data_IF_477415808164
#
_entry.id   IF_477415808164
#
_cell.length_a   1.000
_cell.length_b   1.000
_cell.length_c   1.000
_cell.angle_alpha   90.00
_cell.angle_beta   90.00
_cell.angle_gamma   90.00
#
_symmetry.space_group_name_H-M   'P 1'
#
loop_
_entity.id
_entity.type
_entity.pdbx_description
1 polymer ?
#
# COMPACT_ATOMS: atom_id res chain seq x y z
N UNK A 1 32.92 16.33 9.44
CA UNK A 1 31.86 15.53 8.38
C UNK A 1 30.87 15.70 9.02
N UNK A 2 29.80 16.69 8.38
CA UNK A 2 28.68 16.08 8.89
C UNK A 2 28.02 14.40 8.32
N UNK A 3 27.56 13.90 9.49
CA UNK A 3 26.89 12.65 8.88
C UNK A 3 25.27 13.32 9.30
N UNK A 4 25.17 13.72 8.13
CA UNK A 4 23.57 14.22 8.02
C UNK A 4 23.02 12.36 8.10
N UNK A 5 22.70 12.02 9.44
CA UNK A 5 21.53 10.97 9.74
C UNK A 5 20.41 11.39 9.03
N UNK A 6 20.52 10.93 7.51
CA UNK A 6 18.73 10.47 7.49
C UNK A 6 18.09 9.86 8.12
N UNK A 7 16.73 10.60 8.22
CA UNK A 7 15.93 9.11 9.43
C UNK A 7 15.54 7.69 8.41
N UNK A 8 15.95 7.30 8.78
CA UNK A 8 15.48 6.13 7.95
C UNK A 8 13.47 5.72 8.36
N UNK A 9 13.11 5.39 7.64
CA UNK A 9 11.66 5.32 8.25
C UNK A 9 11.81 3.97 8.69
N UNK A 10 10.86 3.94 10.21
CA UNK A 10 10.81 2.59 10.80
C UNK A 10 9.38 1.95 9.91
N UNK A 11 9.59 -0.02 10.67
CA UNK A 11 8.67 -0.26 9.76
C UNK A 11 7.12 -0.75 10.84
N UNK A 12 6.38 -0.47 10.27
CA UNK A 12 5.30 -0.69 11.06
C UNK A 12 4.43 -1.88 9.77
N UNK A 13 3.72 -2.91 11.01
CA UNK A 13 2.68 -3.78 10.18
C UNK A 13 1.59 -3.65 11.09
N UNK A 14 0.62 -3.01 9.81
CA UNK A 14 -1.16 -2.81 10.41
C UNK A 14 -1.58 -3.83 9.97
N UNK A 15 -2.44 -4.46 11.05
CA UNK A 15 -4.10 -5.11 10.87
C UNK A 15 -4.44 -4.96 11.95
N UNK A 16 -6.29 -5.28 11.44
CA UNK A 16 -7.39 -4.91 11.89
C UNK A 16 -6.97 -5.59 14.09
N UNK A 17 -6.64 -6.64 13.85
CA UNK A 17 -6.20 -7.37 15.32
C UNK A 17 -4.43 -7.87 15.82
N UNK A 18 -4.72 -8.27 16.11
CA UNK A 18 -2.84 -8.95 16.59
C UNK A 18 -3.05 -10.53 16.56
N UNK A 19 -4.76 -11.20 16.54
CA UNK A 19 -4.35 -12.53 16.04
C UNK A 19 -4.18 -12.18 14.42
N UNK A 20 -4.57 -11.32 13.74
CA UNK A 20 -4.14 -11.52 11.96
C UNK A 20 -2.64 -11.66 11.80
N UNK A 21 -2.11 -10.54 12.41
CA UNK A 21 -0.54 -11.03 12.89
C UNK A 21 -0.06 -12.24 12.93
N UNK A 22 -0.56 -12.54 13.85
CA UNK A 22 -0.41 -14.14 14.32
C UNK A 22 -0.56 -15.17 13.26
N UNK A 23 -1.79 -15.04 12.59
CA UNK A 23 -2.37 -16.01 11.27
C UNK A 23 -1.28 -15.59 10.23
N UNK A 24 -1.05 -14.63 10.16
CA UNK A 24 -0.05 -14.57 8.75
C UNK A 24 1.21 -15.11 9.29
N UNK A 25 1.45 -15.28 10.30
CA UNK A 25 2.92 -15.80 10.51
C UNK A 25 3.94 -14.58 10.79
N UNK A 26 3.47 -13.71 11.19
CA UNK A 26 4.18 -12.28 10.88
C UNK A 26 5.17 -12.55 12.20
N UNK A 27 5.15 -13.58 12.99
CA UNK A 27 5.72 -13.83 14.31
C UNK A 27 6.84 -14.59 14.10
N UNK A 28 6.67 -15.03 12.69
CA UNK A 28 8.20 -16.21 12.70
C UNK A 28 8.87 -15.53 11.74
N UNK A 29 9.00 -14.09 11.58
CA UNK A 29 9.74 -13.57 10.87
C UNK A 29 10.97 -13.05 11.73
N UNK A 30 12.19 -12.89 11.84
CA UNK A 30 13.05 -12.34 12.33
C UNK A 30 13.40 -10.95 11.25
N UNK A 31 13.00 -10.04 11.78
CA UNK A 31 12.65 -8.93 10.76
C UNK A 31 14.10 -7.85 11.15
N UNK A 32 14.84 -8.26 11.77
CA UNK A 32 16.26 -7.79 12.33
C UNK A 32 16.30 -6.09 12.47
N UNK A 33 15.27 -5.68 12.02
CA UNK A 33 14.48 -4.19 11.98
C UNK A 33 13.92 -4.10 13.30
N UNK A 34 14.07 -2.70 14.21
CA UNK A 34 12.66 -2.64 14.91
C UNK A 34 10.83 -2.53 14.33
N UNK A 35 10.42 -3.67 14.32
CA UNK A 35 9.14 -3.36 13.62
C UNK A 35 8.12 -2.95 15.15
N UNK A 36 6.88 -1.92 14.56
CA UNK A 36 5.81 -1.91 15.62
C UNK A 36 4.78 -3.04 15.12
N UNK A 37 3.91 -3.35 15.33
CA UNK A 37 2.64 -3.63 14.91
C UNK A 37 1.32 -2.55 15.28
N UNK A 38 0.81 -2.42 14.75
CA UNK A 38 -0.30 -1.27 14.43
C UNK A 38 -1.53 -2.34 14.45
N UNK A 39 -2.52 -2.17 15.46
CA UNK A 39 -3.71 -3.25 15.94
C UNK A 39 -4.73 -1.66 15.88
N UNK A 40 -6.17 -2.15 14.81
CA UNK A 40 -7.23 -0.89 14.92
C UNK A 40 -8.31 -1.91 15.48
N UNK A 41 -8.47 -2.92 15.72
CA UNK A 41 -9.59 -3.18 16.91
C UNK A 41 -9.16 -2.85 17.80
N UNK A 42 -10.17 -2.95 19.45
CA UNK A 42 -10.10 -2.93 20.83
C UNK A 42 -9.64 -4.04 21.15
N UNK A 43 -8.19 -3.77 22.10
CA UNK A 43 -7.74 -4.86 22.88
C UNK A 43 -7.27 -4.53 23.86
N UNK A 44 -8.28 -4.39 25.08
CA UNK A 44 -8.37 -3.77 26.10
C UNK A 44 -7.09 -4.50 27.04
N UNK A 45 -6.91 -5.91 27.07
CA UNK A 45 -6.42 -6.87 27.71
C UNK A 45 -4.80 -7.17 26.70
N UNK A 46 -4.86 -7.07 25.49
CA UNK A 46 -3.53 -7.08 24.25
C UNK A 46 -2.60 -6.69 24.96
N UNK A 47 -1.32 -7.63 24.47
CA UNK A 47 0.23 -7.36 25.44
C UNK A 47 0.47 -5.89 24.42
N UNK A 48 1.29 -5.00 25.57
CA UNK A 48 1.99 -4.54 25.09
C UNK A 48 3.10 -4.25 24.15
N UNK A 49 3.58 -5.69 24.48
CA UNK A 49 4.74 -6.21 22.92
C UNK A 49 4.36 -7.69 22.64
N UNK A 50 4.80 -7.90 21.31
CA UNK A 50 4.18 -9.24 20.96
C UNK A 50 5.60 -10.00 20.46
N UNK A 51 6.17 -11.05 20.79
CA UNK A 51 7.44 -11.09 20.90
C UNK A 51 8.81 -10.39 20.63
N UNK A 52 8.56 -9.34 22.05
CA UNK A 52 9.93 -8.59 22.00
C UNK A 52 9.24 -7.38 20.98
N UNK A 53 8.42 -7.13 19.99
CA UNK A 53 8.55 -5.91 19.22
C UNK A 53 7.27 -5.14 19.90
N UNK A 54 7.20 -4.34 19.20
CA UNK A 54 6.03 -3.10 20.01
C UNK A 54 4.58 -2.76 19.50
N UNK A 55 3.49 -3.44 20.72
CA UNK A 55 2.04 -3.04 19.71
C UNK A 55 1.56 -1.68 20.08
N UNK A 56 0.98 -0.98 19.17
CA UNK A 56 0.16 0.07 18.73
C UNK A 56 -0.70 -0.08 19.01
N UNK A 57 -1.69 -0.47 19.78
CA UNK A 57 -2.96 -0.22 19.97
C UNK A 57 -3.67 0.98 19.58
N UNK A 58 -5.19 1.15 18.88
CA UNK A 58 -5.26 2.63 18.28
C UNK A 58 -6.13 2.94 19.46
N UNK A 59 -6.88 2.51 20.16
CA UNK A 59 -7.00 2.34 21.49
C UNK A 59 -6.37 2.82 23.02
N UNK A 60 -5.72 2.49 22.73
CA UNK A 60 -4.42 2.08 24.13
C UNK A 60 -4.09 4.09 23.48
N UNK A 61 -3.45 4.03 22.67
CA UNK A 61 -2.80 5.28 21.95
C UNK A 61 -3.77 6.83 22.55
N UNK A 62 -5.06 6.66 22.47
CA UNK A 62 -6.14 7.26 22.42
C UNK A 62 -6.22 7.19 24.04
N UNK A 63 -5.90 6.22 24.42
CA UNK A 63 -6.41 6.28 26.50
C UNK A 63 -5.38 7.15 26.85
N UNK A 64 -3.97 6.93 25.98
CA UNK A 64 -2.86 7.80 26.63
C UNK A 64 -1.82 6.65 27.64
N UNK A 65 -1.18 7.29 28.25
CA UNK A 65 -0.50 6.79 29.46
C UNK A 65 -0.98 6.76 30.89
N UNK A 66 -0.91 6.08 31.75
CA UNK A 66 -1.63 5.47 32.87
C UNK A 66 -0.60 5.09 33.82
N UNK A 67 -0.88 5.38 35.09
CA UNK A 67 -0.17 5.08 35.83
C UNK A 67 -0.44 3.65 36.60
N UNK A 68 0.96 3.12 36.65
CA UNK A 68 0.48 1.55 37.33
C UNK A 68 -0.63 1.31 38.23
N UNK A 69 -1.34 0.39 38.05
CA UNK A 69 -2.35 0.20 38.78
C UNK A 69 -2.23 -1.01 39.65
N UNK A 70 -2.43 -0.81 41.11
CA UNK A 70 -3.28 -2.09 42.14
C UNK A 70 -4.11 -2.72 41.77
N UNK A 71 -3.88 -4.12 41.49
CA UNK A 71 -4.85 -5.20 41.23
C UNK A 71 -6.00 -5.33 41.97
N UNK A 72 -7.43 -4.92 41.70
CA UNK A 72 -8.70 -4.77 42.21
C UNK A 72 -9.39 -6.38 42.22
N UNK A 73 -9.26 -6.74 43.35
CA UNK A 73 -10.06 -8.19 43.80
C UNK A 73 -11.70 -8.37 43.62
N UNK A 74 -12.59 -8.59 43.09
CA UNK A 74 -13.99 -8.43 43.25
C UNK A 74 -14.35 -10.01 43.64
N UNK A 75 -15.13 -9.80 44.57
CA UNK A 75 -15.68 -10.73 46.19
C UNK A 75 -16.70 -11.31 44.64
N UNK A 76 -17.01 -12.49 44.67
CA UNK A 76 -18.28 -13.03 44.88
C UNK A 76 -19.75 -12.64 45.80
N UNK A 77 -19.52 -13.04 46.87
CA UNK A 77 -20.16 -12.56 48.25
C UNK A 77 -20.59 -10.68 48.07
N UNK A 78 -21.40 -10.23 47.40
CA UNK A 78 -21.79 -9.15 47.98
C UNK A 78 -23.15 -8.70 49.03
N UNK A 79 -22.78 -7.74 49.76
CA UNK A 79 -23.85 -7.21 50.61
C UNK A 79 -25.11 -6.68 50.44
N UNK A 80 -25.88 -7.61 50.62
CA UNK A 80 -27.84 -7.34 50.28
C UNK A 80 -27.54 -8.20 49.87
N UNK A 81 -27.43 -8.96 48.95
CA UNK A 81 -27.38 -9.83 47.60
C UNK A 81 -27.30 -11.21 47.68
N UNK A 82 -28.71 -12.30 47.29
CA UNK A 82 -28.08 -13.59 47.04
C UNK A 82 -27.80 -13.76 45.48
N UNK A 83 -27.10 -14.86 45.22
CA UNK A 83 -26.36 -15.20 44.52
C UNK A 83 -26.92 -16.72 43.98
N UNK A 84 -26.73 -17.44 42.28
CA UNK A 84 -26.75 -18.41 41.72
C UNK A 84 -25.56 -18.72 40.57
N UNK A 85 -24.66 -19.51 41.37
CA UNK A 85 -23.73 -20.09 40.06
C UNK A 85 -24.27 -21.04 38.75
N UNK A 86 -24.25 -20.41 37.31
CA UNK A 86 -23.90 -21.27 36.93
C UNK A 86 -23.51 -22.95 36.67
N UNK A 87 -24.18 -23.69 36.32
CA UNK A 87 -23.23 -24.95 36.67
C UNK A 87 -21.71 -25.17 36.00
N UNK A 88 -20.57 -25.46 36.38
CA UNK A 88 -19.20 -25.37 35.76
C UNK A 88 -18.96 -24.25 35.09
N UNK A 89 -19.66 -23.11 35.23
CA UNK A 89 -19.00 -21.57 34.71
C UNK A 89 -19.13 -20.69 35.75
N UNK A 90 -17.84 -19.62 35.73
CA UNK A 90 -17.42 -18.46 36.52
C UNK A 90 -18.10 -17.51 36.43
N UNK A 91 -19.76 -17.86 36.03
CA UNK A 91 -21.08 -17.03 35.93
C UNK A 91 -21.88 -17.15 37.46
N UNK A 92 -21.71 -15.97 37.32
CA UNK A 92 -23.02 -15.55 38.83
C UNK A 92 -24.32 -14.67 38.72
N UNK A 93 -25.50 -15.15 39.11
CA UNK A 93 -26.33 -14.38 38.76
C UNK A 93 -27.49 -13.92 40.24
N UNK A 94 -27.16 -12.19 40.05
CA UNK A 94 -27.36 -12.38 41.80
C UNK A 94 -29.27 -11.34 41.42
N UNK A 95 -29.44 -11.37 42.81
CA UNK A 95 -30.92 -11.58 43.24
C UNK A 95 -31.04 -10.35 44.30
N UNK A 96 -31.49 -9.21 44.38
CA UNK A 96 -32.10 -8.44 45.47
C UNK A 96 -33.61 -8.47 45.79
N UNK A 97 -34.17 -9.14 47.19
CA UNK A 97 -35.83 -9.70 47.45
C UNK A 97 -36.10 -9.73 46.15
N UNK A 98 -35.70 -11.04 45.52
CA UNK A 98 -36.18 -12.03 44.47
C UNK A 98 -35.97 -11.28 42.65
N UNK A 99 -35.58 -9.71 42.68
CA UNK A 99 -35.40 -9.50 41.86
C UNK A 99 -33.79 -9.46 40.93
N UNK A 100 -33.82 -10.32 39.57
CA UNK A 100 -32.33 -10.21 39.05
C UNK A 100 -32.19 -8.99 39.04
N UNK A 101 -31.06 -8.54 39.11
CA UNK A 101 -30.46 -7.11 39.01
C UNK A 101 -28.89 -7.26 38.45
N UNK A 102 -28.09 -7.71 38.15
CA UNK A 102 -27.01 -8.30 37.62
C UNK A 102 -26.43 -9.92 37.59
N UNK A 103 -25.67 -9.35 36.42
CA UNK A 103 -24.84 -10.57 35.80
C UNK A 103 -23.36 -10.48 36.35
N UNK A 104 -22.63 -11.69 36.94
CA UNK A 104 -21.27 -11.03 36.81
C UNK A 104 -20.09 -12.35 35.96
N UNK A 105 -19.62 -12.14 35.27
CA UNK A 105 -18.74 -13.35 34.32
C UNK A 105 -17.44 -12.94 34.69
N UNK A 106 -16.48 -14.02 35.53
CA UNK A 106 -14.96 -14.20 35.72
C UNK A 106 -14.45 -14.92 34.37
N UNK A 107 -13.03 -14.67 34.41
CA UNK A 107 -12.48 -15.44 33.74
C UNK A 107 -12.33 -16.86 33.95
N UNK A 108 -11.58 -17.58 33.37
CA UNK A 108 -10.98 -18.82 33.54
C UNK A 108 -9.85 -18.72 34.86
N UNK A 109 -9.50 -17.45 35.17
CA UNK A 109 -7.92 -17.24 36.38
C UNK A 109 -9.19 -16.30 37.05
N UNK A 110 -9.83 -16.22 37.29
CA UNK A 110 -10.87 -15.78 37.93
C UNK A 110 -10.70 -14.54 38.56
N UNK A 111 -10.48 -13.40 37.58
CA UNK A 111 -10.85 -12.13 37.22
C UNK A 111 -11.85 -11.88 36.95
N UNK A 112 -12.94 -10.67 37.33
CA UNK A 112 -13.94 -10.19 36.82
C UNK A 112 -13.66 -9.35 35.13
N UNK A 113 -14.63 -9.99 34.40
CA UNK A 113 -14.31 -9.76 33.18
C UNK A 113 -15.68 -9.27 32.44
N UNK A 114 -17.02 -8.61 33.40
CA UNK A 114 -17.99 -8.28 32.86
C UNK A 114 -18.66 -8.42 34.16
N UNK A 115 -20.06 -7.17 33.88
CA UNK A 115 -20.95 -7.14 34.46
C UNK A 115 -21.94 -6.99 34.01
N UNK A 116 -23.35 -7.32 34.06
CA UNK A 116 -24.90 -6.49 32.81
C UNK A 116 -25.89 -6.30 34.54
N UNK A 117 -25.63 -5.02 34.13
CA UNK A 117 -27.16 -4.72 35.21
C UNK A 117 -28.70 -4.63 34.41
N UNK A 118 -29.23 -4.99 35.00
CA UNK A 118 -30.51 -4.99 34.78
C UNK A 118 -31.61 -4.56 35.39
N UNK A 119 -32.79 -3.68 34.61
CA UNK A 119 -33.75 -3.08 35.14
C UNK A 119 -34.67 -3.86 36.38
N UNK A 120 -35.74 -3.23 36.63
CA UNK A 120 -36.82 -4.34 37.10
C UNK A 120 -38.03 -4.75 36.09
N UNK A 121 -38.08 -4.80 35.16
CA UNK A 121 -38.32 -5.58 33.56
C UNK A 121 -37.40 -6.73 33.04
N UNK A 122 -36.40 -7.34 33.93
CA UNK A 122 -35.53 -7.69 33.61
C UNK A 122 -34.79 -7.49 32.17
N UNK A 123 -35.21 -6.13 31.76
CA UNK A 123 -34.08 -5.67 30.75
C UNK A 123 -32.36 -5.60 30.72
N UNK A 124 -31.63 -5.66 30.60
CA UNK A 124 -30.22 -5.06 30.33
C UNK A 124 -30.25 -3.74 29.59
N UNK A 125 -29.66 -2.79 30.73
CA UNK A 125 -29.60 -1.53 30.61
C UNK A 125 -28.09 -0.76 30.26
N UNK A 126 -26.81 -1.92 30.90
CA UNK A 126 -25.87 -1.71 30.82
C UNK A 126 -25.17 -2.34 31.38
N UNK A 127 -23.99 -2.40 30.85
CA UNK A 127 -22.87 -3.42 30.56
C UNK A 127 -21.16 -2.89 31.18
N UNK A 128 -20.70 -3.50 32.09
CA UNK A 128 -18.97 -2.61 32.09
C UNK A 128 -18.80 -4.45 31.92
N UNK A 129 -17.08 -3.67 31.28
CA UNK A 129 -16.17 -4.63 31.27
C UNK A 129 -14.78 -4.53 31.80
N UNK A 130 -13.85 -5.51 32.36
CA UNK A 130 -12.88 -4.76 33.17
C UNK A 130 -11.77 -5.70 32.82
N UNK A 131 -11.22 -5.13 32.96
CA UNK A 131 -9.03 -4.92 32.81
C UNK A 131 -8.92 -6.43 33.46
N UNK A 132 -7.68 -7.07 33.05
CA UNK A 132 -7.20 -8.22 33.67
C UNK A 132 -6.55 -7.39 35.23
N UNK A 133 -6.73 -5.57 35.90
CA UNK A 133 -6.18 -5.28 37.17
C UNK A 133 -7.19 -4.80 37.81
N UNK A 134 -8.97 -5.49 36.83
CA UNK A 134 -9.94 -5.32 37.72
C UNK A 134 -10.73 -3.88 37.67
N UNK A 135 -10.50 -3.24 36.81
CA UNK A 135 -10.65 -1.52 36.82
C UNK A 135 -11.80 -1.88 35.40
N UNK A 136 -12.92 -1.21 35.32
CA UNK A 136 -13.75 -0.36 34.22
C UNK A 136 -12.83 -0.04 33.55
N UNK A 137 -12.75 -0.57 31.88
CA UNK A 137 -11.99 0.05 30.80
C UNK A 137 -13.28 0.12 29.51
N UNK A 138 -14.44 -0.13 30.18
CA UNK A 138 -15.49 -0.22 29.06
C UNK A 138 -17.25 -0.37 29.43
N UNK A 139 -17.64 0.84 29.21
CA UNK A 139 -18.98 1.07 29.86
C UNK A 139 -20.08 1.11 28.16
N UNK A 140 -20.90 0.07 28.19
CA UNK A 140 -22.11 0.33 27.54
C UNK A 140 -23.20 0.40 27.96
N UNK A 141 -24.07 1.51 27.20
CA UNK A 141 -25.74 1.55 27.28
C UNK A 141 -26.62 0.68 26.86
N UNK A 142 -27.03 -0.03 26.52
CA UNK A 142 -28.61 -0.64 25.89
C UNK A 142 -29.49 -0.03 25.76
N UNK A 143 -29.81 -0.60 24.60
CA UNK A 143 -31.20 -0.16 23.81
C UNK A 143 -31.95 -0.89 24.57
N UNK A 144 -32.35 -0.78 25.00
CA UNK A 144 -33.82 -1.50 26.06
C UNK A 144 -34.88 -2.48 25.56
N UNK A 145 -35.25 -2.36 24.01
CA UNK A 145 -35.98 -2.98 23.31
C UNK A 145 -35.26 -4.32 22.37
N UNK A 146 -34.35 -3.66 21.70
CA UNK A 146 -33.35 -4.70 21.09
C UNK A 146 -32.11 -5.28 21.91
N UNK A 147 -31.92 -4.96 22.69
CA UNK A 147 -30.65 -5.11 23.77
C UNK A 147 -29.28 -5.27 23.10
N UNK A 148 -28.86 -4.26 21.82
CA UNK A 148 -27.71 -3.55 21.40
C UNK A 148 -27.26 -2.62 22.02
N UNK A 149 -25.98 -2.28 21.92
CA UNK A 149 -24.93 -1.36 22.45
C UNK A 149 -25.97 0.48 21.75
N UNK A 150 -26.42 1.26 22.20
CA UNK A 150 -26.32 1.95 22.08
C UNK A 150 -25.71 3.37 22.14
N UNK A 151 -24.97 3.54 23.15
CA UNK A 151 -23.69 3.80 23.55
C UNK A 151 -22.82 3.45 23.95
N UNK A 152 -21.41 3.42 24.01
CA UNK A 152 -20.32 2.56 24.83
C UNK A 152 -18.83 3.92 25.16
N UNK A 153 -18.68 3.83 26.09
CA UNK A 153 -17.93 4.69 26.10
C UNK A 153 -16.41 3.72 27.11
N UNK A 154 -15.54 4.14 26.55
CA UNK A 154 -13.82 3.84 26.77
C UNK A 154 -13.59 5.08 27.87
N UNK A 155 -12.75 4.09 28.58
CA UNK A 155 -12.68 4.17 30.07
C UNK A 155 -10.68 4.39 30.21
N UNK A 156 -10.50 5.70 31.01
CA UNK A 156 -9.30 5.12 31.69
C UNK A 156 -9.13 4.74 33.16
N UNK A 157 -8.32 4.86 33.65
CA UNK A 157 -7.86 4.54 35.00
C UNK A 157 -8.34 4.82 36.23
N UNK A 158 -8.80 6.12 35.79
CA UNK A 158 -8.94 7.36 36.92
C UNK A 158 -11.06 6.81 36.88
N UNK A 159 -11.58 6.59 35.83
CA UNK A 159 -12.79 6.17 35.44
C UNK A 159 -13.40 7.50 34.16
N UNK A 160 -12.29 8.55 33.91
CA UNK A 160 -12.67 9.48 33.06
C UNK A 160 -12.71 8.78 31.78
N UNK A 161 -13.41 9.38 30.65
CA UNK A 161 -13.90 9.12 29.39
C UNK A 161 -12.81 9.54 28.48
N UNK A 162 -11.87 8.56 27.44
CA UNK A 162 -11.37 8.86 26.55
C UNK A 162 -11.66 8.69 25.02
N UNK A 163 -13.22 8.16 24.87
CA UNK A 163 -13.94 8.08 23.70
C UNK A 163 -15.35 7.35 24.02
N UNK A 164 -15.60 8.04 23.45
CA UNK A 164 -17.56 7.78 23.52
C UNK A 164 -17.89 7.24 22.19
N UNK A 165 -18.37 6.06 21.87
CA UNK A 165 -19.11 5.77 20.41
C UNK A 165 -20.76 5.83 20.97
N UNK A 166 -21.58 6.04 19.48
CA UNK A 166 -22.62 6.25 19.65
C UNK A 166 -23.21 5.31 18.26
N UNK A 167 -23.98 4.62 18.80
CA UNK A 167 -24.67 3.23 17.49
C UNK A 167 -26.22 3.81 16.69
N UNK A 168 -26.41 3.55 15.67
CA UNK A 168 -27.74 3.39 15.43
C UNK A 168 -28.59 2.09 15.49
N UNK A 169 -29.52 1.78 15.34
CA UNK A 169 -30.49 0.61 15.78
C UNK A 169 -29.97 -0.37 14.88
N UNK A 170 -29.22 -0.41 13.25
CA UNK A 170 -29.01 -1.29 12.84
C UNK A 170 -27.51 -1.58 13.22
N UNK A 171 -26.89 -0.99 14.37
CA UNK A 171 -25.49 -1.31 14.96
C UNK A 171 -24.22 -0.82 14.61
N UNK A 172 -24.26 0.23 13.14
CA UNK A 172 -23.42 0.89 12.65
C UNK A 172 -22.97 2.10 13.44
N UNK A 173 -22.02 2.76 13.31
CA UNK A 173 -21.35 3.83 14.42
C UNK A 173 -22.54 5.07 13.91
N UNK A 174 -22.73 5.80 14.60
CA UNK A 174 -23.23 7.17 14.34
C UNK A 174 -22.75 8.48 14.94
N UNK A 175 -21.95 8.04 15.86
CA UNK A 175 -21.20 8.96 16.49
C UNK A 175 -19.77 8.33 17.21
N UNK A 176 -18.82 9.18 17.01
CA UNK A 176 -17.49 8.83 17.91
C UNK A 176 -16.90 10.07 18.34
N UNK A 177 -16.49 10.23 19.73
CA UNK A 177 -16.31 11.44 20.30
C UNK A 177 -15.40 11.04 20.92
N UNK A 178 -13.75 11.71 20.85
CA UNK A 178 -12.33 11.45 21.21
C UNK A 178 -12.23 12.87 22.67
N UNK A 179 -11.83 12.66 23.40
CA UNK A 179 -11.57 13.41 24.51
C UNK A 179 -10.08 13.22 25.23
N UNK A 180 -9.27 14.38 25.43
CA UNK A 180 -8.12 14.59 25.66
C UNK A 180 -8.03 14.29 27.67
N UNK A 181 -7.27 14.38 28.06
CA UNK A 181 -6.94 14.13 29.66
C UNK A 181 -7.74 15.15 30.47
N UNK A 182 -7.82 16.08 29.87
CA UNK A 182 -8.97 17.26 30.51
C UNK A 182 -10.58 17.39 30.48
N UNK A 183 -10.69 16.29 29.29
CA UNK A 183 -11.88 15.92 28.86
C UNK A 183 -12.61 16.64 27.94
N UNK A 184 -11.85 17.72 27.28
CA UNK A 184 -11.99 18.44 26.00
C UNK A 184 -12.27 17.62 24.60
N UNK A 185 -12.99 18.04 24.29
CA UNK A 185 -13.75 17.33 22.77
C UNK A 185 -12.38 17.28 21.77
N UNK A 186 -11.67 16.69 21.68
CA UNK A 186 -10.47 17.10 20.91
C UNK A 186 -10.83 16.17 18.95
N UNK A 187 -11.79 15.44 18.85
CA UNK A 187 -12.41 15.18 17.60
C UNK A 187 -14.04 14.70 17.32
N UNK A 188 -14.67 14.81 16.48
CA UNK A 188 -15.50 13.83 16.34
C UNK A 188 -15.97 13.38 15.11
N UNK A 189 -16.38 11.92 14.80
CA UNK A 189 -15.99 11.25 13.89
C UNK A 189 -17.59 10.50 13.92
N UNK A 190 -17.78 10.11 12.53
CA UNK A 190 -19.27 9.64 11.93
C UNK A 190 -18.58 8.19 11.26
N UNK A 191 -17.49 7.20 10.97
CA UNK A 191 -17.65 6.06 10.76
C UNK A 191 -16.21 5.45 11.64
N UNK A 192 -16.22 4.24 11.71
CA UNK A 192 -14.77 3.47 12.17
C UNK A 192 -13.82 3.51 11.57
N UNK A 193 -14.21 3.99 9.75
CA UNK A 193 -13.08 4.09 8.79
C UNK A 193 -12.60 5.62 9.31
N UNK A 194 -13.36 6.76 9.35
CA UNK A 194 -13.03 8.03 9.92
C UNK A 194 -12.02 7.86 11.37
N UNK A 195 -12.44 6.84 12.43
CA UNK A 195 -11.43 6.90 13.59
C UNK A 195 -10.22 6.13 13.32
N UNK A 196 -9.98 5.18 12.04
CA UNK A 196 -9.18 4.29 12.17
C UNK A 196 -7.62 5.36 11.08
N UNK A 197 -8.73 6.46 10.31
CA UNK A 197 -7.63 7.51 9.35
C UNK A 197 -6.86 8.52 10.13
N UNK A 198 -7.98 8.82 11.36
CA UNK A 198 -8.12 9.54 12.41
C UNK A 198 -6.56 9.49 13.18
N UNK A 199 -6.95 8.44 13.60
CA UNK A 199 -5.64 7.19 14.66
C UNK A 199 -4.23 7.31 12.98
N UNK A 200 -4.53 6.44 12.42
CA UNK A 200 -2.92 6.44 11.18
C UNK A 200 -2.39 7.78 10.40
N UNK A 201 -2.99 9.13 10.58
CA UNK A 201 -2.66 9.99 10.35
C UNK A 201 -1.67 11.00 11.40
N UNK A 202 -2.23 10.48 12.50
CA UNK A 202 -1.35 11.15 14.12
C UNK A 202 -0.27 10.36 14.15
N UNK A 203 -0.23 8.91 13.86
CA UNK A 203 0.79 8.53 13.77
C UNK A 203 1.69 8.68 12.47
N UNK A 204 1.22 8.80 11.39
CA UNK A 204 2.21 9.09 10.11
C UNK A 204 2.57 10.62 10.50
N UNK A 205 2.44 11.74 11.63
CA UNK A 205 3.16 13.02 11.51
C UNK A 205 3.88 12.32 12.60
N UNK A 206 3.80 12.01 13.77
CA UNK A 206 4.89 11.52 14.67
C UNK A 206 5.82 10.30 13.70
N UNK A 207 6.21 10.13 12.82
CA UNK A 207 7.39 9.51 12.65
C UNK A 207 7.05 9.24 11.02
N UNK A 208 8.26 9.00 10.36
CA UNK A 208 8.37 8.69 8.83
C UNK A 208 8.18 6.68 9.14
N UNK A 209 6.89 6.78 8.53
CA UNK A 209 6.97 4.77 8.86
C UNK A 209 6.77 4.14 7.26
N UNK A 210 7.08 3.05 7.29
CA UNK A 210 6.64 2.31 6.13
C UNK A 210 5.56 1.29 7.10
N UNK A 211 4.55 1.78 6.42
CA UNK A 211 3.42 1.07 6.29
C UNK A 211 2.89 -0.23 6.02
N UNK A 212 3.21 -1.31 6.16
CA UNK A 212 3.02 -2.67 5.58
C UNK A 212 1.85 -2.89 6.38
N UNK A 213 0.52 -3.98 5.07
CA UNK A 213 -0.23 -4.73 5.12
C UNK A 213 -0.83 -5.95 4.51
N UNK A 214 -0.89 -6.76 5.16
CA UNK A 214 -1.43 -8.05 4.30
C UNK A 214 -3.04 -7.75 3.76
N UNK A 215 -3.54 -7.07 4.21
CA UNK A 215 -5.56 -7.03 4.13
C UNK A 215 -5.48 -5.53 3.51
N UNK A 216 -6.36 -6.39 2.14
CA UNK A 216 -6.61 -5.63 0.89
C UNK A 216 -7.52 -4.22 1.27
N UNK A 217 -8.47 -4.38 2.54
CA UNK A 217 -9.22 -3.53 3.15
C UNK A 217 -8.59 -2.37 3.92
N UNK A 218 -7.65 -2.68 4.23
CA UNK A 218 -6.74 -2.32 4.74
C UNK A 218 -6.05 -1.21 3.88
N UNK A 219 -5.61 -2.30 3.16
CA UNK A 219 -4.64 -1.25 1.98
C UNK A 219 -5.07 -0.85 1.49
N UNK A 220 -6.74 -0.19 1.04
CA UNK A 220 -7.31 0.87 0.44
C UNK A 220 -7.47 2.18 1.23
N UNK A 221 -7.37 1.63 2.57
CA UNK A 221 -7.13 2.75 3.50
C UNK A 221 -5.72 3.78 3.41
N UNK A 222 -5.08 2.78 3.89
CA UNK A 222 -3.31 3.37 3.60
C UNK A 222 -2.63 3.71 2.36
N UNK A 223 -3.80 3.79 1.04
CA UNK A 223 -3.33 3.92 -0.17
C UNK A 223 -3.46 5.27 -0.29
N UNK A 224 -4.91 5.28 0.17
CA UNK A 224 -5.34 7.04 0.25
C UNK A 224 -4.65 8.25 1.16
N UNK A 225 -4.17 7.26 2.68
CA UNK A 225 -3.52 8.30 3.21
C UNK A 225 -1.85 8.51 2.68
N UNK A 226 -1.21 7.79 1.96
CA UNK A 226 -0.06 8.05 1.25
C UNK A 226 0.03 8.75 0.32
N UNK A 227 -1.32 9.10 -0.77
CA UNK A 227 -1.57 10.41 -1.61
C UNK A 227 -1.52 11.52 -0.77
N UNK A 228 -2.27 11.36 0.70
CA UNK A 228 -2.04 12.76 1.45
C UNK A 228 -1.41 13.01 1.78
N UNK A 229 -0.14 12.30 2.26
CA UNK A 229 0.74 12.93 3.63
C UNK A 229 2.21 12.08 2.32
N UNK A 230 2.70 12.88 1.74
CA UNK A 230 3.96 12.06 1.37
C UNK A 230 4.74 12.03 2.23
N UNK A 231 5.42 11.73 3.40
CA UNK A 231 5.84 11.50 4.04
C UNK A 231 5.60 9.84 4.33
N UNK A 232 4.52 9.53 4.18
CA UNK A 232 3.81 8.42 4.57
C UNK A 232 4.30 7.06 3.30
N UNK A 233 5.04 6.03 3.48
CA UNK A 233 5.66 4.80 2.70
C UNK A 233 4.35 4.58 2.89
N UNK A 234 4.09 3.12 1.71
CA UNK A 234 3.23 2.52 1.55
C UNK A 234 3.57 0.55 1.11
N UNK A 235 3.21 -0.40 1.62
CA UNK A 235 3.94 -1.56 1.51
C UNK A 235 3.09 -2.55 1.81
N UNK A 236 2.58 -3.87 1.06
CA UNK A 236 1.92 -4.38 0.54
C UNK A 236 2.42 -5.96 0.33
N UNK A 237 2.21 -6.91 1.27
CA UNK A 237 2.56 -8.50 1.94
C UNK A 237 1.60 -9.16 1.28
N UNK A 238 1.70 -10.15 -0.12
CA UNK A 238 0.79 -11.20 -0.37
C UNK A 238 0.79 -12.42 0.62
N UNK A 239 -0.05 -12.79 1.25
CA UNK A 239 -0.12 -13.71 2.12
C UNK A 239 -0.94 -14.58 1.59
N UNK A 240 -2.25 -14.78 2.40
CA UNK A 240 -3.86 -15.48 1.96
C UNK A 240 -4.58 -14.34 1.44
N UNK A 241 -4.31 -13.10 1.07
CA UNK A 241 -4.97 -12.00 0.40
C UNK A 241 -4.43 -11.61 -0.88
N UNK A 242 -4.50 -11.62 -1.78
CA UNK A 242 -4.13 -11.21 -3.22
C UNK A 242 -4.44 -9.75 -4.07
N UNK A 243 -3.11 -9.07 -4.23
CA UNK A 243 -3.54 -8.14 -5.12
C UNK A 243 -3.97 -8.63 -6.34
N UNK A 244 -5.24 -7.91 -6.61
CA UNK A 244 -5.79 -8.63 -7.73
C UNK A 244 -5.31 -7.63 -8.73
N UNK A 245 -5.41 -6.34 -9.12
CA UNK A 245 -4.91 -5.79 -10.39
C UNK A 245 -3.40 -5.49 -10.07
N UNK A 246 -2.10 -5.83 -9.76
CA UNK A 246 -0.95 -5.39 -9.16
C UNK A 246 -0.68 -4.19 -10.29
N UNK A 247 -0.16 -4.26 -11.56
CA UNK A 247 0.10 -3.47 -12.28
C UNK A 247 -0.42 -2.10 -12.24
N UNK A 248 -2.04 -2.00 -11.72
CA UNK A 248 -2.14 -0.70 -11.48
C UNK A 248 -1.89 -0.45 -10.13
N UNK A 249 -1.58 -1.49 -9.27
CA UNK A 249 -1.37 -1.03 -8.03
C UNK A 249 -0.22 -0.77 -7.62
N UNK A 250 1.29 -1.14 -8.50
CA UNK A 250 2.39 -1.18 -8.04
C UNK A 250 2.99 0.04 -8.36
N UNK A 251 2.50 1.46 -8.78
CA UNK A 251 3.15 2.43 -8.92
C UNK A 251 2.79 3.25 -7.37
N UNK A 252 1.62 3.05 -7.02
CA UNK A 252 1.37 3.47 -5.38
C UNK A 252 2.19 2.90 -4.54
N UNK A 253 3.13 1.83 -4.31
CA UNK A 253 3.29 0.70 -3.21
C UNK A 253 5.15 0.96 -3.22
N UNK A 254 5.55 1.37 -2.22
CA UNK A 254 6.78 1.64 -1.64
C UNK A 254 7.23 0.14 -1.95
N UNK A 255 6.50 -1.13 -1.23
CA UNK A 255 7.13 -2.40 -1.32
C UNK A 255 6.11 -3.38 -1.92
N UNK A 256 6.12 -4.22 -2.64
CA UNK A 256 5.32 -5.15 -2.81
C UNK A 256 6.26 -6.61 -2.82
N UNK A 257 5.29 -7.25 -1.75
CA UNK A 257 5.67 -8.63 -1.67
C UNK A 257 5.15 -9.66 -2.06
N UNK A 258 5.75 -10.83 -2.38
CA UNK A 258 5.17 -11.78 -3.14
C UNK A 258 5.41 -13.39 -2.57
N UNK A 259 4.80 -14.29 -2.22
CA UNK A 259 5.07 -15.50 -1.84
C UNK A 259 5.73 -16.62 -2.54
N UNK A 260 5.44 -16.52 -4.04
CA UNK A 260 6.50 -17.22 -4.79
C UNK A 260 7.43 -16.70 -5.69
N UNK A 261 8.08 -17.22 -6.99
CA UNK A 261 9.23 -17.18 -7.57
C UNK A 261 7.97 -16.96 -9.01
N UNK A 262 7.14 -17.75 -8.84
CA UNK A 262 6.23 -17.86 -10.08
C UNK A 262 5.77 -16.39 -9.91
N UNK A 263 5.11 -16.19 -8.84
CA UNK A 263 3.64 -15.09 -8.50
C UNK A 263 5.14 -13.68 -8.83
N UNK A 264 5.90 -13.36 -8.45
CA UNK A 264 7.07 -12.78 -9.04
C UNK A 264 6.98 -12.65 -10.72
N UNK A 265 7.40 -13.72 -11.46
CA UNK A 265 7.93 -13.33 -12.93
C UNK A 265 6.41 -12.95 -13.24
N UNK A 266 5.12 -13.45 -12.82
CA UNK A 266 3.93 -12.83 -13.66
C UNK A 266 3.58 -11.58 -13.61
N UNK A 267 3.90 -11.48 -12.18
CA UNK A 267 3.45 -9.67 -12.09
C UNK A 267 4.77 -8.90 -13.06
N UNK A 268 6.28 -9.33 -12.97
CA UNK A 268 7.33 -8.58 -13.78
C UNK A 268 6.90 -8.33 -15.32
N UNK A 269 6.06 -9.80 -15.87
CA UNK A 269 5.76 -10.21 -16.98
C UNK A 269 4.60 -9.31 -17.53
N UNK A 270 3.97 -8.67 -16.66
CA UNK A 270 2.95 -7.53 -16.69
C UNK A 270 3.24 -6.28 -16.51
N UNK A 271 3.95 -5.76 -15.15
CA UNK A 271 4.61 -4.28 -14.82
C UNK A 271 5.81 -4.31 -15.71
N UNK A 272 7.01 -5.13 -16.20
CA UNK A 272 7.78 -5.00 -16.12
C UNK A 272 8.95 -4.49 -15.25
N UNK A 273 10.10 -5.19 -14.94
CA UNK A 273 11.04 -5.34 -14.14
C UNK A 273 10.67 -3.77 -12.88
N UNK A 274 10.84 -4.26 -11.62
CA UNK A 274 10.59 -2.95 -11.23
C UNK A 274 11.29 -2.93 -9.57
N UNK A 275 11.90 -1.83 -9.16
CA UNK A 275 12.56 -2.74 -7.68
C UNK A 275 12.21 -2.42 -6.54
N UNK A 276 10.59 -2.14 -6.46
CA UNK A 276 9.59 -2.18 -5.57
C UNK A 276 8.83 -3.35 -5.32
N UNK A 277 9.43 -4.78 -6.42
CA UNK A 277 8.40 -5.83 -6.49
C UNK A 277 9.69 -6.44 -5.92
N UNK A 278 9.55 -7.36 -4.67
CA UNK A 278 9.99 -8.95 -3.97
C UNK A 278 9.62 -10.03 -4.10
N UNK A 279 10.24 -10.67 -4.31
CA UNK A 279 10.02 -12.24 -3.75
C UNK A 279 10.68 -12.70 -2.96
N UNK A 280 10.01 -12.99 -1.95
CA UNK A 280 10.12 -13.80 -0.70
C UNK A 280 9.22 -15.18 -0.47
N UNK A 281 10.10 -15.97 -0.90
CA UNK A 281 9.48 -17.45 -0.14
C UNK A 281 9.27 -17.65 0.87
N UNK A 282 8.12 -18.39 1.16
CA UNK A 282 7.34 -18.57 2.64
C UNK A 282 7.92 -19.43 3.42
N UNK A 283 9.23 -19.38 2.98
CA UNK A 283 10.66 -20.51 4.05
C UNK A 283 11.09 -19.22 4.68
N UNK A 284 11.28 -19.57 6.02
CA UNK A 284 11.57 -18.19 7.23
C UNK A 284 12.87 -17.18 7.27
N UNK A 285 13.96 -18.51 6.35
CA UNK A 285 15.31 -18.17 6.28
C UNK A 285 15.70 -17.17 5.32
N UNK A 286 15.10 -16.00 4.90
CA UNK A 286 15.23 -15.44 3.87
C UNK A 286 14.76 -14.16 4.09
N UNK A 287 13.66 -13.82 5.24
CA UNK A 287 13.13 -12.29 5.66
C UNK A 287 14.21 -11.48 6.10
N UNK A 288 15.46 -11.95 6.91
CA UNK A 288 16.29 -10.95 7.92
C UNK A 288 17.05 -10.19 6.83
N UNK A 289 17.77 -10.18 5.58
CA UNK A 289 18.59 -9.01 4.80
C UNK A 289 17.22 -8.55 3.80
N UNK A 290 15.97 -8.78 3.93
CA UNK A 290 14.90 -8.17 2.77
C UNK A 290 14.42 -6.64 3.47
N UNK A 291 14.18 -6.63 4.72
CA UNK A 291 13.58 -5.54 5.34
C UNK A 291 14.56 -4.39 5.97
N UNK A 292 16.04 -5.00 5.97
CA UNK A 292 16.69 -3.71 5.80
C UNK A 292 16.69 -3.13 4.07
N UNK A 293 16.65 -3.74 3.45
CA UNK A 293 16.40 -3.34 1.61
C UNK A 293 15.77 -2.85 1.29
N UNK A 294 14.38 -3.11 2.08
CA UNK A 294 13.35 -2.45 1.90
C UNK A 294 13.36 -0.88 2.26
N UNK A 295 13.31 -0.99 3.57
CA UNK A 295 13.72 0.37 4.11
C UNK A 295 14.49 1.39 3.79
N UNK A 296 15.60 0.38 3.12
CA UNK A 296 16.84 1.22 2.69
C UNK A 296 16.33 2.32 1.21
N UNK A 297 15.44 1.18 0.56
CA UNK A 297 15.11 1.79 -1.19
C UNK A 297 13.95 2.51 -0.74
N UNK A 298 13.16 2.80 0.20
CA UNK A 298 12.17 3.67 0.73
C UNK A 298 12.14 5.24 0.49
N UNK A 299 13.28 5.92 0.65
CA UNK A 299 13.24 7.25 0.41
C UNK A 299 13.34 7.88 -1.07
N UNK A 300 13.77 6.61 -2.00
CA UNK A 300 14.11 6.51 -3.37
C UNK A 300 12.83 6.26 -4.18
N UNK A 301 11.72 5.86 -3.30
CA UNK A 301 10.23 5.92 -4.08
C UNK A 301 9.43 7.48 -4.55
N UNK A 302 9.57 7.57 -5.69
CA UNK A 302 9.24 8.63 -6.47
C UNK A 302 7.40 8.57 -6.78
N UNK A 303 6.56 9.52 -6.79
CA UNK A 303 5.12 9.32 -7.27
C UNK A 303 5.52 9.80 -8.50
N UNK A 304 5.88 9.37 -9.76
CA UNK A 304 5.75 10.19 -10.90
C UNK A 304 4.77 9.27 -11.25
N UNK A 305 3.94 10.19 -12.36
CA UNK A 305 2.74 9.43 -12.85
C UNK A 305 3.09 9.93 -14.16
N UNK A 306 2.58 9.37 -15.33
CA UNK A 306 1.90 9.91 -16.42
C UNK A 306 3.22 10.33 -17.39
N UNK A 307 4.01 9.96 -18.48
CA UNK A 307 5.10 10.34 -19.39
C UNK A 307 4.38 10.37 -20.60
N UNK A 308 4.13 11.81 -20.91
CA UNK A 308 4.10 12.56 -21.92
C UNK A 308 5.17 12.84 -22.80
N UNK A 309 4.94 12.26 -23.71
CA UNK A 309 6.39 12.46 -25.50
C UNK A 309 5.56 13.06 -26.36
N UNK A 310 6.96 13.97 -26.34
CA UNK A 310 6.34 14.86 -27.44
C UNK A 310 7.67 14.83 -28.66
N UNK A 311 7.39 14.42 -29.75
CA UNK A 311 8.70 14.11 -31.09
C UNK A 311 8.81 15.84 -31.50
N UNK A 312 9.87 15.95 -31.10
CA UNK A 312 10.43 17.35 -31.54
C UNK A 312 11.42 17.13 -32.75
N UNK A 313 11.70 15.89 -33.27
CA UNK A 313 12.52 16.12 -34.40
C UNK A 313 12.88 14.56 -34.74
N UNK A 314 12.84 13.93 -36.40
CA UNK A 314 13.47 12.68 -36.45
C UNK A 314 14.01 13.39 -38.19
N UNK A 315 15.23 12.47 -37.86
CA UNK A 315 16.16 12.99 -39.58
C UNK A 315 16.96 11.81 -39.43
N UNK A 316 16.91 11.44 -40.94
CA UNK A 316 17.29 10.33 -40.99
C UNK A 316 19.15 10.61 -41.47
N UNK A 317 20.32 10.46 -40.96
CA UNK A 317 21.39 10.34 -40.51
C UNK A 317 22.65 9.47 -41.48
N UNK A 318 21.39 8.62 -41.57
CA UNK A 318 22.16 7.65 -42.86
C UNK A 318 20.73 6.50 -43.75
N UNK A 319 21.57 6.14 -44.24
CA UNK A 319 20.04 4.75 -44.58
C UNK A 319 19.68 3.72 -43.63
N UNK A 320 20.17 3.77 -42.65
CA UNK A 320 19.91 2.69 -41.45
C UNK A 320 19.83 3.50 -40.15
N UNK A 321 20.42 5.11 -39.70
CA UNK A 321 20.45 5.80 -38.45
C UNK A 321 19.50 6.80 -38.60
N UNK A 322 18.32 6.32 -37.61
CA UNK A 322 17.25 7.62 -37.82
C UNK A 322 17.92 8.25 -36.43
N UNK A 323 17.92 9.48 -36.47
CA UNK A 323 18.30 10.36 -35.73
C UNK A 323 16.69 11.20 -34.53
N UNK A 324 16.71 11.07 -33.81
CA UNK A 324 15.22 11.53 -32.70
C UNK A 324 15.42 12.62 -32.16
N UNK A 325 14.91 13.10 -31.54
CA UNK A 325 14.70 13.98 -30.49
C UNK A 325 13.29 13.96 -30.09
N UNK A 326 13.01 14.69 -28.64
CA UNK A 326 11.74 14.57 -28.14
C UNK A 326 11.56 15.06 -26.99
N UNK A 327 10.92 15.87 -26.48
CA UNK A 327 10.90 16.69 -25.46
C UNK A 327 9.53 15.52 -24.42
N UNK A 328 10.22 15.10 -22.87
CA UNK A 328 9.31 14.38 -21.96
C UNK A 328 9.08 15.13 -20.65
N UNK A 329 7.83 15.14 -20.49
CA UNK A 329 7.04 15.36 -19.14
C UNK A 329 6.59 14.45 -18.62
N UNK A 330 6.73 14.67 -16.87
CA UNK A 330 6.37 13.63 -16.42
C UNK A 330 5.57 14.35 -15.13
N UNK A 331 4.40 13.71 -14.71
CA UNK A 331 3.69 14.75 -13.39
C UNK A 331 4.19 13.62 -12.41
N UNK A 332 4.05 14.21 -11.16
CA UNK A 332 3.77 14.05 -9.73
C UNK A 332 5.19 15.43 -9.39
N UNK A 333 5.99 13.86 -8.05
CA UNK A 333 7.36 14.65 -7.37
C UNK A 333 8.30 13.57 -7.26
N UNK A 334 9.55 13.68 -7.27
CA UNK A 334 10.50 12.66 -7.04
C UNK A 334 11.29 13.07 -5.31
N UNK A 335 11.98 11.84 -4.75
CA UNK A 335 12.62 12.41 -3.65
C UNK A 335 13.56 12.76 -4.41
N UNK A 336 14.50 14.09 -3.84
CA UNK A 336 15.89 14.70 -3.82
C UNK A 336 16.99 13.49 -3.75
N UNK A 337 16.83 12.04 -3.54
CA UNK A 337 17.54 11.18 -4.25
C UNK A 337 17.74 10.56 -5.28
N UNK A 338 16.80 10.60 -5.74
CA UNK A 338 16.55 10.27 -7.07
C UNK A 338 16.53 11.01 -8.22
N UNK A 339 16.87 12.43 -8.14
CA UNK A 339 17.45 13.15 -9.00
C UNK A 339 18.56 12.85 -9.27
N UNK A 340 18.45 12.66 -10.81
CA UNK A 340 19.39 12.87 -12.23
C UNK A 340 20.16 10.96 -12.12
N UNK A 341 19.33 10.40 -11.30
CA UNK A 341 19.48 8.58 -11.22
C UNK A 341 18.61 7.92 -12.33
N UNK A 342 18.19 8.99 -13.26
CA UNK A 342 17.21 8.35 -14.61
C UNK A 342 18.27 7.98 -15.72
N UNK A 343 17.86 6.71 -16.69
CA UNK A 343 17.89 6.03 -17.69
C UNK A 343 16.61 6.29 -18.72
N UNK A 344 17.29 7.00 -19.79
CA UNK A 344 16.18 6.78 -20.90
C UNK A 344 16.74 6.33 -22.06
N UNK A 345 16.17 5.33 -22.81
CA UNK A 345 16.60 4.94 -24.24
C UNK A 345 15.26 4.89 -25.06
N UNK A 346 15.70 4.64 -26.50
CA UNK A 346 14.41 4.24 -27.40
C UNK A 346 14.56 2.93 -27.36
N UNK A 347 13.36 2.23 -27.71
CA UNK A 347 13.00 0.65 -27.75
C UNK A 347 12.39 0.78 -29.31
N UNK A 348 13.18 -0.11 -30.05
CA UNK A 348 12.24 -0.68 -31.70
C UNK A 348 12.25 -1.74 -31.16
N UNK A 349 10.55 -2.47 -31.74
CA UNK A 349 9.89 -3.88 -32.06
C UNK A 349 9.74 -4.25 -33.45
N UNK A 350 9.55 -5.21 -33.67
CA UNK A 350 9.23 -5.77 -34.92
C UNK A 350 7.81 -6.23 -34.21
N UNK A 351 6.83 -5.69 -35.06
CA UNK A 351 5.64 -6.04 -34.34
C UNK A 351 4.77 -7.45 -34.80
N UNK A 352 5.28 -8.41 -35.38
CA UNK A 352 5.22 -9.63 -35.69
C UNK A 352 6.18 -10.79 -35.84
N UNK A 353 7.61 -10.53 -35.59
CA UNK A 353 8.20 -11.25 -35.37
C UNK A 353 8.45 -11.16 -33.88
N UNK A 354 8.12 -10.11 -33.02
CA UNK A 354 8.72 -9.29 -31.73
C UNK A 354 10.27 -9.26 -31.42
N UNK A 355 11.14 -9.11 -32.46
CA UNK A 355 12.74 -8.77 -32.44
C UNK A 355 12.50 -7.34 -31.93
N UNK A 356 13.36 -7.17 -30.87
CA UNK A 356 13.57 -5.77 -29.91
C UNK A 356 14.73 -5.13 -30.24
N UNK A 357 15.12 -4.07 -30.19
CA UNK A 357 16.38 -3.32 -29.83
C UNK A 357 16.28 -2.23 -29.21
N UNK A 358 17.55 -1.83 -28.48
CA UNK A 358 16.91 -0.78 -27.48
C UNK A 358 18.50 0.69 -27.89
N UNK A 359 18.49 1.82 -27.71
CA UNK A 359 19.21 2.73 -28.28
C UNK A 359 19.64 3.44 -26.68
N UNK A 360 20.65 4.20 -26.52
CA UNK A 360 20.96 5.19 -25.32
C UNK A 360 20.39 5.89 -25.79
N UNK A 361 19.56 7.03 -24.74
CA UNK A 361 19.63 8.45 -24.80
C UNK A 361 20.72 9.13 -24.94
N UNK A 362 20.63 10.37 -25.38
CA UNK A 362 21.36 11.57 -24.70
C UNK A 362 20.16 12.26 -23.80
N UNK A 363 20.00 12.49 -22.08
CA UNK A 363 19.15 13.38 -21.96
C UNK A 363 19.77 14.71 -21.48
N UNK A 364 18.91 15.87 -21.59
CA UNK A 364 19.28 17.17 -21.16
C UNK A 364 17.84 17.45 -20.29
N UNK A 365 18.37 17.67 -18.95
CA UNK A 365 17.36 17.85 -18.11
C UNK A 365 17.24 19.16 -18.44
N UNK A 366 15.44 20.09 -18.49
CA UNK A 366 15.46 21.47 -18.70
C UNK A 366 14.46 22.06 -17.32
N UNK A 367 13.89 21.41 -16.60
CA UNK A 367 13.57 21.71 -15.80
C UNK A 367 13.24 20.01 -14.72
N UNK A 368 13.16 19.69 -13.39
CA UNK A 368 13.07 18.80 -12.84
C UNK A 368 12.16 17.46 -12.99
N UNK A 369 11.32 17.79 -13.67
CA UNK A 369 10.80 16.59 -14.74
C UNK A 369 10.43 16.77 -16.02
N UNK A 370 11.25 17.37 -16.55
CA UNK A 370 11.01 18.14 -17.62
C UNK A 370 12.38 17.66 -18.49
N UNK A 371 12.32 16.77 -19.92
CA UNK A 371 13.85 16.60 -20.08
C UNK A 371 13.48 16.65 -21.77
N UNK A 372 14.59 16.95 -22.67
CA UNK A 372 14.99 17.32 -23.99
C UNK A 372 16.01 15.31 -24.14
N UNK A 373 15.14 14.90 -24.82
CA UNK A 373 15.96 13.38 -25.05
C UNK A 373 15.72 13.16 -26.58
N UNK A 374 17.19 12.52 -26.70
CA UNK A 374 17.98 12.52 -27.98
C UNK A 374 18.50 10.99 -28.63
N UNK A 375 18.78 11.04 -29.38
CA UNK A 375 19.02 9.50 -30.26
C UNK A 375 19.38 8.97 -31.81
N UNK A 376 20.53 8.20 -31.83
CA UNK A 376 20.41 7.87 -33.27
C UNK A 376 19.87 6.13 -33.00
N UNK A 377 19.17 5.94 -33.78
CA UNK A 377 18.76 4.06 -33.66
C UNK A 377 18.95 3.55 -35.24
N UNK A 378 19.26 2.53 -35.16
CA UNK A 378 19.65 1.45 -36.19
C UNK A 378 18.76 0.79 -36.45
N UNK A 379 17.86 1.10 -37.76
CA UNK A 379 16.70 0.29 -38.14
C UNK A 379 16.66 -0.92 -38.53
N UNK A 380 17.98 -1.32 -38.62
CA UNK A 380 18.31 -2.78 -39.11
C UNK A 380 18.44 -4.11 -38.32
N UNK A 381 18.18 -3.27 -37.26
CA UNK A 381 18.61 -4.19 -35.40
C UNK A 381 17.04 -4.70 -35.57
N UNK A 382 15.95 -4.66 -36.11
CA UNK A 382 14.55 -4.86 -36.01
C UNK A 382 13.57 -5.46 -37.17
N UNK A 383 14.41 -5.53 -38.57
CA UNK A 383 14.08 -5.52 -39.60
C UNK A 383 14.47 -7.33 -40.04
N UNK A 384 14.02 -8.25 -39.13
CA UNK A 384 14.26 -9.57 -39.51
C UNK A 384 13.14 -9.91 -40.16
N UNK A 385 11.65 -9.41 -39.72
CA UNK A 385 10.43 -9.91 -40.67
C UNK A 385 10.00 -8.41 -41.22
N UNK A 386 9.09 -8.85 -42.23
CA UNK A 386 8.31 -8.20 -42.91
C UNK A 386 7.10 -7.37 -41.69
N UNK A 387 7.25 -6.56 -41.56
CA UNK A 387 6.54 -5.90 -40.28
C UNK A 387 6.00 -4.36 -40.12
N UNK A 388 5.06 -3.89 -39.20
CA UNK A 388 5.51 -2.56 -38.59
C UNK A 388 6.36 -2.62 -37.70
N UNK A 389 6.89 -1.78 -37.29
CA UNK A 389 7.99 -1.24 -36.51
C UNK A 389 7.67 -0.43 -35.70
N UNK A 390 7.54 -1.12 -34.09
CA UNK A 390 6.59 0.42 -32.88
C UNK A 390 8.00 0.81 -32.15
N UNK A 391 7.78 2.32 -32.23
CA UNK A 391 9.08 2.85 -31.35
C UNK A 391 8.44 3.66 -30.05
N UNK A 392 9.24 3.17 -29.25
CA UNK A 392 8.81 3.27 -27.93
C UNK A 392 10.07 4.68 -27.85
N UNK A 393 9.42 5.18 -26.91
CA UNK A 393 10.62 5.82 -25.51
C UNK A 393 10.41 5.21 -24.11
N UNK A 394 11.72 4.59 -23.58
CA UNK A 394 11.70 4.34 -22.18
C UNK A 394 12.14 5.15 -21.44
N UNK A 395 12.03 4.95 -20.03
CA UNK A 395 12.15 5.32 -19.36
C UNK A 395 12.22 4.94 -17.83
N UNK A 396 13.56 4.72 -16.92
CA UNK A 396 14.00 3.95 -15.98
C UNK A 396 14.52 4.90 -15.27
N UNK A 397 13.69 5.18 -13.67
CA UNK A 397 14.03 5.47 -12.46
C UNK A 397 14.50 4.64 -11.90
N UNK A 398 14.69 5.20 -10.50
CA UNK A 398 15.42 4.27 -9.02
C UNK A 398 13.97 3.17 -8.84
N UNK A 399 12.70 3.63 -9.19
CA UNK A 399 11.56 2.57 -8.86
C UNK A 399 10.67 2.73 -9.69
N UNK A 400 10.81 3.52 -10.55
CA UNK A 400 9.41 4.02 -12.04
C UNK A 400 9.83 3.58 -13.13
N UNK A 401 8.98 2.45 -13.82
CA UNK A 401 9.79 2.52 -15.65
C UNK A 401 8.24 3.17 -16.23
N UNK A 402 8.41 3.40 -17.33
CA UNK A 402 7.39 4.54 -18.07
C UNK A 402 7.64 4.02 -19.61
N UNK A 403 6.86 3.74 -20.51
CA UNK A 403 7.12 3.41 -21.74
C UNK A 403 5.92 4.44 -22.56
N UNK A 404 6.29 4.90 -23.47
CA UNK A 404 5.35 5.57 -24.41
C UNK A 404 5.46 5.67 -25.86
N UNK A 405 4.56 5.20 -26.22
CA UNK A 405 4.54 5.40 -28.19
C UNK A 405 4.64 6.52 -28.38
N UNK A 406 5.93 6.82 -29.43
CA UNK A 406 5.87 7.89 -29.69
C UNK A 406 5.08 8.29 -30.34
N UNK A 407 4.20 9.44 -30.25
CA UNK A 407 3.60 10.54 -31.20
C UNK A 407 4.38 11.20 -32.03
N UNK A 408 3.43 11.22 -33.37
CA UNK A 408 4.11 12.61 -33.95
C UNK A 408 2.35 13.60 -34.30
N UNK A 409 2.73 15.15 -33.20
CA UNK A 409 1.75 15.47 -32.84
C UNK A 409 1.53 16.95 -33.55
N UNK A 410 2.74 17.26 -34.74
CA UNK A 410 2.68 18.05 -35.81
C UNK A 410 2.80 18.00 -37.15
N UNK A 411 2.05 17.92 -38.15
CA UNK A 411 2.79 17.68 -39.54
C UNK A 411 3.46 18.37 -40.06
N UNK A 412 3.71 19.78 -39.53
CA UNK A 412 4.51 20.31 -40.28
C UNK A 412 6.62 21.20 -40.33
N UNK A 413 6.68 20.10 -39.57
CA UNK A 413 8.06 19.96 -39.57
C UNK A 413 8.96 18.57 -39.96
N UNK A 414 8.12 18.19 -40.82
CA UNK A 414 9.47 16.59 -41.34
C UNK A 414 9.82 17.00 -42.59
N UNK A 415 10.60 17.39 -42.87
CA UNK A 415 11.73 18.08 -44.20
C UNK A 415 10.73 16.28 -45.15
N UNK A 416 9.79 16.73 -45.88
CA UNK A 416 9.71 15.62 -47.35
C UNK A 416 10.58 15.31 -47.78
N UNK A 417 11.94 16.13 -47.99
CA UNK A 417 12.83 15.46 -48.68
C UNK A 417 13.70 13.98 -48.33
N UNK A 418 14.14 13.15 -48.73
CA UNK A 418 14.64 12.12 -48.91
C UNK A 418 14.54 10.80 -47.69
N UNK A 419 13.41 10.10 -48.25
CA UNK A 419 12.93 8.91 -47.91
C UNK A 419 13.30 7.68 -49.31
N UNK A 420 14.78 7.59 -49.17
CA UNK A 420 14.92 6.08 -50.17
C UNK A 420 16.20 6.13 -49.65
N UNK A 421 15.98 4.56 -48.52
CA UNK A 421 17.24 3.88 -48.79
C UNK A 421 16.77 3.30 -49.94
N UNK A 422 17.99 2.85 -50.82
CA UNK A 422 18.19 1.32 -51.49
C UNK A 422 17.56 0.20 -51.18
N UNK A 423 16.33 -0.21 -51.42
CA UNK A 423 15.62 -0.76 -51.15
C UNK A 423 14.11 -0.38 -50.49
N UNK A 424 13.81 0.54 -49.60
CA UNK A 424 13.10 0.32 -48.33
C UNK A 424 12.36 2.34 -48.26
N UNK A 425 11.54 1.84 -47.87
CA UNK A 425 10.75 3.66 -47.57
C UNK A 425 10.22 3.24 -46.13
N UNK A 426 10.58 4.22 -45.67
CA UNK A 426 10.25 4.73 -44.10
C UNK A 426 8.89 5.73 -43.93
N UNK A 427 7.46 5.26 -44.06
CA UNK A 427 6.74 6.45 -43.54
C UNK A 427 6.30 7.31 -42.65
N UNK A 428 6.43 7.81 -41.73
CA UNK A 428 5.56 8.54 -40.98
C UNK A 428 4.57 8.88 -40.98
N UNK A 429 3.22 7.79 -40.60
CA UNK A 429 2.23 7.81 -40.74
C UNK A 429 1.14 8.43 -39.86
N UNK A 430 0.16 9.65 -40.07
CA UNK A 430 -0.59 9.58 -39.05
C UNK A 430 -1.84 9.22 -38.51
N UNK A 431 -2.43 8.09 -39.02
CA UNK A 431 -3.42 6.87 -39.04
C UNK A 431 -2.51 5.71 -38.19
N UNK A 432 -2.90 5.69 -37.18
CA UNK A 432 -3.09 4.51 -35.97
C UNK A 432 -1.54 4.62 -35.14
N UNK A 433 -0.84 5.87 -34.53
CA UNK A 433 0.47 5.77 -33.63
C UNK A 433 1.75 4.78 -34.29
N UNK A 434 1.75 4.67 -35.76
CA UNK A 434 3.22 3.50 -35.54
C UNK A 434 3.96 4.32 -36.24
N UNK A 435 5.54 3.65 -36.37
CA UNK A 435 6.43 3.86 -38.14
C UNK A 435 6.24 2.75 -38.57
N UNK A 436 6.04 3.13 -39.99
CA UNK A 436 5.77 2.16 -41.34
C UNK A 436 6.81 2.19 -42.32
N UNK A 437 7.17 0.88 -42.17
CA UNK A 437 8.03 0.74 -43.03
C UNK A 437 7.28 -0.36 -44.07
N UNK A 438 7.49 0.38 -45.27
CA UNK A 438 6.97 0.16 -46.22
C UNK A 438 8.29 -0.77 -47.26
N UNK A 439 8.10 -1.62 -48.03
CA UNK A 439 8.84 -2.94 -48.59
C UNK A 439 8.78 -2.28 -49.92
N UNK A 440 10.03 -1.81 -51.09
CA UNK A 440 9.86 -2.15 -52.13
C UNK A 440 10.92 -3.53 -52.67
N UNK A 441 9.89 -3.87 -53.54
CA UNK A 441 9.94 -5.01 -54.29
C UNK A 441 11.32 -5.03 -55.37
N UNK A 442 12.50 -4.82 -54.63
CA UNK A 442 13.82 -4.26 -54.87
C UNK A 442 14.52 -5.61 -55.52
N UNK A 443 14.35 -6.87 -54.71
CA UNK A 443 15.06 -8.28 -54.44
C UNK A 443 14.63 -9.10 -54.90
N UNK A 444 13.47 -9.34 -55.90
CA UNK A 444 12.95 -10.29 -56.65
C UNK A 444 13.16 -10.44 -58.05
N UNK A 445 14.18 -9.32 -58.18
CA UNK A 445 14.54 -9.31 -59.67
C UNK A 445 15.84 -9.72 -60.47
N UNK A 446 16.64 -9.84 -59.09
CA UNK A 446 18.53 -10.46 -59.94
C UNK A 446 18.50 -11.90 -59.14
N UNK A 447 17.73 -12.59 -59.43
CA UNK A 447 17.76 -14.16 -59.17
C UNK A 447 17.27 -14.60 -60.12
N UNK A 448 16.26 -14.12 -60.82
CA UNK A 448 15.49 -15.06 -62.06
C UNK A 448 15.70 -14.60 -63.68
N UNK A 449 16.80 -13.31 -63.43
CA UNK A 449 17.83 -12.96 -64.93
C UNK A 449 18.92 -14.00 -64.97
N UNK A 450 19.56 -14.98 -64.38
CA UNK A 450 20.46 -15.83 -64.41
C UNK A 450 20.01 -17.18 -64.64
N UNK A 451 18.54 -17.50 -64.74
CA UNK A 451 18.54 -18.68 -64.98
C UNK A 451 17.57 -19.25 -66.13
N UNK A 452 17.46 -18.31 -67.05
CA UNK A 452 16.74 -17.93 -68.39
C UNK A 452 17.26 -17.26 -69.68
N UNK A 453 18.58 -16.98 -69.61
CA UNK A 453 19.70 -16.55 -70.70
C UNK A 453 20.76 -17.72 -71.47
N UNK A 454 20.18 -18.49 -71.87
CA UNK A 454 20.89 -19.23 -73.12
C UNK A 454 21.85 -20.30 -72.33
N UNK A 455 22.06 -21.72 -72.34
CA UNK A 455 21.63 -22.77 -73.63
C UNK A 455 20.70 -24.14 -72.72
#
# INVERSE_FOLDING_TARGET
MMTIKVSTPKLAFVCQELNAAKKFSINTIDWNYPMEIVTLHHEPNGPSSFKDTAVINMYSYFKGSEPQKDKIKHPIEQDGLTYIQEPNKPIYRYYNNGRYIKYQRFTASGELAVIDYFNESRQRFKREEYDLSGYVHSLMYMDLDTNKPKQHLYLRADGTCYMTKWYKNDGTTEKIVIFDEKENIVSVLYSENELARYFLSRLIKEADYLFMTSEVELYTTLKSLSVEYSSMYLGFIETNEMLENPEKEIGHLDAFVVPSLKRYHDIIKNTGPRTNIYYVSEEPFTRKRFVDKLIDQVPFNNQLKDMNVELLMAEWQSKSNLYLSAKVEFKGCIPPHSVGRHKMYWKLKNKKSGTESTFNAKVNSEEELIFTVSGTLRIHSVLDQLSTIELYLCSEWDNSFFSSGVRITDSKEIPLSEQSISGWQVTLEKENNYLRVQTAEGFRRKLMKRLFVKK
#
